data_IF_351029140072
#
_entry.id   IF_351029140072
#
_cell.length_a   1.000
_cell.length_b   1.000
_cell.length_c   1.000
_cell.angle_alpha   90.00
_cell.angle_beta   90.00
_cell.angle_gamma   90.00
#
_symmetry.space_group_name_H-M   'P 1'
#
loop_
_entity.id
_entity.type
_entity.pdbx_description
1 polymer ?
#
# COMPACT_ATOMS: atom_id res chain seq x y z
N UNK A 1 -6.33 -4.01 15.75
CA UNK A 1 -5.61 -4.14 14.36
C UNK A 1 -5.29 -5.78 14.24
N UNK A 2 -5.25 -6.35 15.20
CA UNK A 2 -4.61 -7.68 15.02
C UNK A 2 -5.85 -8.51 14.07
N UNK A 3 -6.94 -8.37 14.70
CA UNK A 3 -8.40 -8.88 13.48
C UNK A 3 -8.02 -8.53 12.43
N UNK A 4 -7.78 -6.94 11.85
CA UNK A 4 -8.02 -6.40 10.81
C UNK A 4 -6.85 -7.45 9.76
N UNK A 5 -5.73 -7.40 10.42
CA UNK A 5 -4.23 -7.54 9.20
C UNK A 5 -4.22 -8.48 9.23
N UNK A 6 -5.11 -9.44 9.60
CA UNK A 6 -5.25 -11.08 9.68
C UNK A 6 -6.47 -11.10 8.39
N UNK A 7 -7.68 -10.29 8.83
CA UNK A 7 -8.71 -10.28 7.16
C UNK A 7 -7.90 -10.04 6.05
N UNK A 8 -7.16 -8.65 6.07
CA UNK A 8 -6.64 -7.86 4.62
C UNK A 8 -5.35 -8.89 4.30
N UNK A 9 -4.60 -9.96 5.26
CA UNK A 9 -3.67 -10.60 5.11
C UNK A 9 -4.39 -12.10 4.19
N UNK A 10 -6.00 -12.80 4.59
CA UNK A 10 -6.14 -13.52 4.09
C UNK A 10 -6.76 -13.40 2.74
N UNK A 11 -7.78 -12.19 2.73
CA UNK A 11 -8.12 -11.72 1.89
C UNK A 11 -7.21 -11.91 0.14
N UNK A 12 -6.01 -11.13 0.58
CA UNK A 12 -4.72 -10.69 -0.13
C UNK A 12 -4.30 -12.51 -0.40
N UNK A 13 -4.04 -12.99 0.46
CA UNK A 13 -3.46 -14.56 0.26
C UNK A 13 -4.92 -15.10 -0.81
N UNK A 14 -5.45 -15.72 -0.65
CA UNK A 14 -6.63 -15.78 -1.55
C UNK A 14 -6.81 -15.48 -2.94
N UNK A 15 -6.62 -14.19 -2.94
CA UNK A 15 -6.69 -13.19 -4.74
C UNK A 15 -5.36 -13.82 -4.80
N UNK A 16 -3.97 -14.00 -4.18
CA UNK A 16 -2.94 -14.53 -4.97
C UNK A 16 -2.50 -15.97 -5.48
N UNK A 17 -3.74 -16.80 -4.95
CA UNK A 17 -4.07 -18.57 -5.30
C UNK A 17 -5.09 -18.52 -6.36
N UNK A 18 -5.65 -17.54 -6.78
CA UNK A 18 -6.87 -17.65 -7.49
C UNK A 18 -6.09 -16.87 -8.84
N UNK A 19 -6.54 -17.67 -10.09
CA UNK A 19 -6.30 -17.25 -11.56
C UNK A 19 -6.75 -15.84 -11.82
N UNK A 20 -6.41 -14.99 -12.23
CA UNK A 20 -4.79 -15.29 -12.98
C UNK A 20 -3.46 -14.79 -12.28
N UNK A 21 -3.98 -14.52 -11.21
CA UNK A 21 -2.46 -13.98 -10.09
C UNK A 21 -1.68 -15.58 -9.94
N UNK A 22 -2.02 -16.62 -9.86
CA UNK A 22 -1.45 -17.61 -9.40
C UNK A 22 -0.88 -18.50 -10.26
N UNK A 23 -1.37 -17.55 -11.70
CA UNK A 23 -0.24 -18.39 -12.77
C UNK A 23 0.98 -17.29 -13.03
N UNK A 24 1.18 -15.70 -12.78
CA UNK A 24 2.19 -14.96 -13.04
C UNK A 24 3.00 -14.71 -11.78
N UNK A 25 2.36 -15.31 -10.09
CA UNK A 25 3.07 -15.00 -8.90
C UNK A 25 3.20 -16.46 -8.40
N UNK A 26 4.19 -16.39 -7.16
CA UNK A 26 4.45 -17.48 -5.89
C UNK A 26 4.47 -16.52 -4.98
N UNK A 27 3.77 -16.75 -3.35
CA UNK A 27 4.07 -16.25 -2.78
C UNK A 27 5.13 -17.45 -1.91
N UNK A 28 5.89 -16.66 -1.11
CA UNK A 28 6.24 -17.56 0.17
C UNK A 28 5.82 -17.03 1.44
N UNK A 29 6.61 -16.89 2.85
CA UNK A 29 5.97 -16.71 4.04
C UNK A 29 5.73 -15.08 4.33
N UNK A 30 4.34 -14.76 4.90
CA UNK A 30 4.28 -13.49 5.45
C UNK A 30 5.17 -12.74 6.26
N UNK A 31 5.78 -11.89 6.87
CA UNK A 31 6.37 -11.24 7.64
C UNK A 31 5.75 -10.03 8.24
N UNK A 32 5.69 -9.95 9.40
CA UNK A 32 5.15 -8.46 10.26
C UNK A 32 6.06 -8.31 11.29
N UNK A 33 5.82 -6.76 10.98
CA UNK A 33 6.38 -5.90 12.18
C UNK A 33 5.20 -4.94 12.84
N UNK A 34 5.57 -4.84 14.06
CA UNK A 34 4.78 -4.23 15.04
C UNK A 34 5.48 -3.11 15.87
N UNK A 35 4.84 -1.96 15.27
CA UNK A 35 5.30 -0.38 16.32
C UNK A 35 4.53 -0.28 17.65
N UNK A 36 5.32 0.26 18.44
CA UNK A 36 4.55 0.97 19.32
C UNK A 36 4.77 2.12 20.05
N UNK A 37 3.70 2.83 20.39
CA UNK A 37 4.26 4.27 20.94
C UNK A 37 5.38 4.40 22.07
N UNK A 38 6.68 5.25 22.77
CA UNK A 38 7.19 5.26 23.17
C UNK A 38 7.06 4.69 24.62
N UNK A 39 5.79 4.07 25.45
CA UNK A 39 5.61 3.18 26.14
C UNK A 39 5.13 2.05 25.98
N UNK A 40 4.99 1.73 24.98
CA UNK A 40 5.03 0.40 24.68
C UNK A 40 3.66 -0.72 24.75
N UNK A 41 2.29 0.46 24.86
CA UNK A 41 1.74 -0.07 25.51
C UNK A 41 0.37 0.15 24.45
N UNK A 42 0.34 1.01 23.57
CA UNK A 42 -0.36 1.23 22.38
C UNK A 42 0.44 0.61 20.87
N UNK A 43 0.11 -0.34 20.40
CA UNK A 43 0.56 -0.37 18.76
C UNK A 43 -0.30 0.29 17.88
N UNK A 44 1.00 1.60 17.05
CA UNK A 44 0.52 2.85 16.51
C UNK A 44 0.46 2.07 15.02
N UNK A 45 1.23 1.10 14.62
CA UNK A 45 1.45 0.55 13.12
C UNK A 45 1.34 -0.96 13.27
N UNK A 46 0.87 -1.43 11.93
CA UNK A 46 1.15 -2.64 11.96
C UNK A 46 1.79 -2.74 10.06
N UNK A 47 2.92 -3.55 10.12
CA UNK A 47 3.16 -3.98 8.51
C UNK A 47 3.53 -5.32 8.47
N UNK A 48 2.63 -5.69 7.83
CA UNK A 48 2.30 -7.33 6.93
C UNK A 48 3.01 -7.01 5.27
N UNK A 49 4.17 -8.01 5.35
CA UNK A 49 4.51 -8.31 3.34
C UNK A 49 4.66 -9.60 2.88
N UNK A 50 4.76 -9.73 1.97
CA UNK A 50 4.63 -11.20 1.36
C UNK A 50 5.85 -10.75 -0.04
N UNK A 51 7.07 -11.92 -0.08
CA UNK A 51 7.69 -11.62 -1.11
C UNK A 51 6.73 -12.48 -1.99
N UNK A 52 7.31 -11.47 -2.73
CA UNK A 52 6.41 -12.13 -4.23
C UNK A 52 7.56 -13.19 -5.19
N UNK A 53 7.29 -14.46 -5.82
CA UNK A 53 8.33 -15.01 -7.22
C UNK A 53 7.67 -14.80 -8.46
N UNK A 54 8.18 -13.93 -9.23
CA UNK A 54 7.40 -13.67 -10.21
C UNK A 54 8.01 -14.86 -11.17
N UNK A 55 7.31 -15.72 -12.01
CA UNK A 55 7.75 -16.71 -12.50
C UNK A 55 7.76 -16.27 -13.94
N UNK A 56 8.82 -17.36 -14.50
CA UNK A 56 9.03 -18.54 -14.07
C UNK A 56 10.51 -18.67 -13.19
N UNK A 57 10.89 -17.66 -12.68
CA UNK A 57 11.20 -17.26 -11.90
C UNK A 57 11.92 -18.21 -10.18
N UNK A 58 12.69 -18.13 -9.43
CA UNK A 58 12.61 -18.92 -8.56
C UNK A 58 13.06 -17.97 -7.19
N UNK A 59 13.28 -16.53 -7.47
CA UNK A 59 13.56 -16.08 -5.99
C UNK A 59 12.75 -14.70 -6.07
N UNK A 60 12.44 -14.45 -4.56
CA UNK A 60 11.67 -13.29 -5.13
C UNK A 60 12.19 -11.72 -5.34
N UNK A 61 11.36 -11.34 -6.29
CA UNK A 61 11.78 -10.20 -6.78
C UNK A 61 11.24 -8.55 -6.50
N UNK A 62 10.17 -8.96 -5.42
CA UNK A 62 8.92 -7.74 -5.29
C UNK A 62 8.33 -8.51 -3.95
N UNK A 63 7.88 -7.66 -3.07
CA UNK A 63 7.33 -7.60 -2.00
C UNK A 63 5.98 -7.12 -1.86
N UNK A 64 4.79 -7.63 -2.07
CA UNK A 64 3.57 -7.21 -1.55
C UNK A 64 2.96 -7.23 -0.15
N UNK A 65 2.48 -6.48 0.63
CA UNK A 65 2.11 -5.69 1.75
C UNK A 65 1.15 -4.19 1.86
N UNK A 66 1.04 -4.01 2.98
CA UNK A 66 0.40 -3.09 3.62
C UNK A 66 1.11 -3.00 5.17
N UNK A 67 0.70 -1.49 5.32
CA UNK A 67 0.67 -1.06 7.03
C UNK A 67 -0.43 -0.16 7.07
N UNK A 68 -1.06 -0.65 8.16
CA UNK A 68 -2.20 0.04 9.18
C UNK A 68 -1.34 0.71 9.93
N UNK A 69 -1.83 2.18 10.04
CA UNK A 69 -1.19 3.49 10.65
C UNK A 69 -2.55 3.77 11.54
N UNK A 70 -2.35 3.99 12.83
CA UNK A 70 -3.25 4.58 13.75
C UNK A 70 -3.20 6.07 14.05
N UNK A 71 -2.23 6.14 13.92
CA UNK A 71 -1.56 8.34 13.40
C UNK A 71 -1.41 8.21 12.34
N UNK A 72 -1.57 8.09 11.33
CA UNK A 72 -1.34 8.43 9.84
C UNK A 72 -0.08 8.47 9.32
N UNK A 73 0.49 7.57 10.08
CA UNK A 73 2.15 7.99 9.71
C UNK A 73 2.49 8.26 8.89
N UNK A 74 3.39 8.85 8.30
CA UNK A 74 4.34 8.72 6.80
C UNK A 74 3.34 10.29 6.15
N UNK A 75 2.25 10.71 6.91
CA UNK A 75 1.61 11.87 5.97
C UNK A 75 1.75 13.33 6.83
N UNK A 76 2.70 14.05 6.51
CA UNK A 76 2.35 15.33 6.55
C UNK A 76 0.95 15.89 6.66
N UNK A 77 -0.29 16.01 7.18
CA UNK A 77 -1.23 16.62 6.50
C UNK A 77 -1.88 17.74 7.49
N UNK A 78 -0.61 18.51 7.78
CA UNK A 78 -1.09 20.04 8.20
C UNK A 78 -1.61 19.36 9.75
N UNK A 79 -1.33 18.48 10.43
CA UNK A 79 -2.05 18.21 11.47
C UNK A 79 -3.33 17.34 11.41
N UNK A 80 -3.68 17.05 10.72
CA UNK A 80 -4.48 15.38 10.52
C UNK A 80 -4.02 14.41 10.70
N UNK A 81 -4.32 13.55 12.01
CA UNK A 81 -3.50 12.50 11.84
C UNK A 81 -4.99 11.00 11.96
N UNK A 82 -5.75 10.94 10.77
CA UNK A 82 -6.47 9.92 10.73
C UNK A 82 -5.99 8.80 10.07
N UNK A 83 -6.53 7.68 11.23
CA UNK A 83 -5.89 6.56 10.42
C UNK A 83 -6.09 6.20 9.48
N UNK A 84 -4.92 5.18 8.61
CA UNK A 84 -4.99 5.00 7.09
C UNK A 84 -4.41 3.92 7.24
N UNK A 85 -4.63 3.10 5.69
CA UNK A 85 -3.92 1.74 5.26
C UNK A 85 -3.40 2.02 4.37
N UNK A 86 -1.99 2.23 4.25
CA UNK A 86 -1.02 2.21 3.24
C UNK A 86 -1.05 0.40 2.68
N UNK A 87 -1.22 0.65 0.60
CA UNK A 87 -1.35 -0.68 0.45
C UNK A 87 -0.20 -0.71 -0.57
N UNK A 88 1.03 -1.47 -0.61
CA UNK A 88 2.26 -1.15 -1.66
C UNK A 88 2.69 -2.40 -2.58
N UNK A 89 3.46 -2.66 -3.51
CA UNK A 89 4.24 -3.61 -3.86
C UNK A 89 5.47 -2.73 -4.20
N UNK A 90 7.09 -3.60 -3.46
CA UNK A 90 7.91 -3.25 -3.85
C UNK A 90 8.97 -4.33 -4.38
N UNK A 91 10.44 -3.69 -4.81
CA UNK A 91 11.09 -4.62 -5.71
C UNK A 91 12.05 -4.54 -4.55
N UNK A 92 12.50 -3.77 -3.24
CA UNK A 92 13.66 -3.49 -2.45
C UNK A 92 12.92 -4.49 -1.27
N UNK A 93 13.74 -5.70 -0.66
CA UNK A 93 13.01 -6.34 0.42
C UNK A 93 12.78 -4.99 2.08
N UNK A 94 12.09 -6.21 2.84
CA UNK A 94 11.47 -5.04 4.11
C UNK A 94 12.36 -4.98 5.04
N UNK A 95 13.65 -5.28 4.57
CA UNK A 95 14.59 -4.89 5.01
C UNK A 95 14.74 -3.14 5.39
N UNK A 96 15.00 -2.52 4.64
CA UNK A 96 14.71 -0.76 4.33
C UNK A 96 13.49 -0.49 4.81
N UNK A 97 12.82 -1.05 5.05
CA UNK A 97 11.00 -1.03 5.90
C UNK A 97 11.24 -0.67 7.46
N UNK A 98 11.99 -1.60 8.31
CA UNK A 98 11.83 -2.26 9.58
C UNK A 98 12.25 -1.00 10.23
N UNK A 99 12.88 0.27 9.57
CA UNK A 99 13.62 1.02 10.31
C UNK A 99 12.57 2.32 9.88
N UNK A 100 12.08 2.60 9.41
CA UNK A 100 11.15 3.34 8.67
C UNK A 100 9.72 3.73 8.42
N UNK A 101 8.19 3.83 9.37
CA UNK A 101 7.25 3.65 8.82
C UNK A 101 7.18 4.12 7.51
N UNK A 102 6.43 3.51 6.70
CA UNK A 102 5.80 4.40 5.36
C UNK A 102 5.51 5.96 5.32
N UNK A 103 6.41 6.50 5.05
CA UNK A 103 6.18 8.30 5.15
C UNK A 103 6.04 8.12 4.01
N UNK A 104 4.98 8.77 3.47
CA UNK A 104 4.39 9.62 1.73
C UNK A 104 4.68 10.87 2.32
N UNK A 105 5.44 11.59 1.47
CA UNK A 105 5.92 10.91 0.05
C UNK A 105 7.06 10.60 0.28
N UNK A 106 7.80 9.45 0.23
CA UNK A 106 9.10 9.07 0.13
C UNK A 106 9.87 9.84 -0.68
N UNK A 107 11.13 10.39 0.09
CA UNK A 107 11.96 11.31 -0.35
C UNK A 107 12.49 10.58 -0.94
N UNK A 108 12.30 9.77 -2.29
CA UNK A 108 13.12 9.07 -3.32
C UNK A 108 12.80 10.25 -4.57
N UNK A 109 14.45 10.23 -5.34
CA UNK A 109 14.54 10.79 -6.72
C UNK A 109 13.70 10.46 -7.56
N UNK A 110 13.20 9.46 -7.85
CA UNK A 110 12.05 8.31 -8.96
C UNK A 110 10.88 8.18 -8.33
N UNK A 111 10.26 8.99 -7.84
CA UNK A 111 8.58 9.26 -7.44
C UNK A 111 8.20 10.26 -8.34
N UNK A 112 6.87 9.19 -8.95
CA UNK A 112 5.53 10.03 -10.08
C UNK A 112 4.69 9.77 -9.17
N UNK A 113 3.95 10.65 -9.10
CA UNK A 113 2.26 10.68 -8.79
C UNK A 113 1.86 10.15 -10.02
N UNK A 114 0.39 9.15 -10.10
CA UNK A 114 -0.38 8.70 -11.41
C UNK A 114 -1.82 9.22 -10.99
N UNK A 115 -2.69 9.89 -11.63
CA UNK A 115 -4.08 10.02 -11.17
C UNK A 115 -4.26 10.10 -9.67
N UNK A 116 -3.33 11.30 -9.47
CA UNK A 116 -3.44 11.92 -8.25
C UNK A 116 -3.56 11.24 -6.93
N UNK A 117 -3.36 9.74 -7.24
CA UNK A 117 -3.86 8.38 -6.19
C UNK A 117 -2.88 7.03 -5.70
N UNK A 118 -2.04 7.17 -6.62
CA UNK A 118 -0.84 6.42 -6.86
C UNK A 118 0.26 6.32 -6.61
N UNK A 119 1.12 6.72 -6.10
CA UNK A 119 2.72 6.70 -5.83
C UNK A 119 2.99 5.10 -6.88
N UNK A 120 4.18 5.83 -7.49
CA UNK A 120 4.94 4.88 -8.76
C UNK A 120 6.39 5.09 -8.57
N UNK A 121 7.02 4.33 -8.03
CA UNK A 121 8.39 4.26 -8.32
C UNK A 121 9.32 3.41 -9.06
N UNK A 122 10.80 4.15 -9.27
CA UNK A 122 11.89 2.96 -10.02
C UNK A 122 11.26 2.78 -11.56
N UNK A 123 11.21 3.80 -12.52
CA UNK A 123 10.93 3.51 -14.14
C UNK A 123 12.15 2.68 -14.94
N UNK A 124 12.60 1.23 -14.53
CA UNK A 124 13.67 0.71 -15.30
C UNK A 124 12.50 0.13 -15.85
N UNK A 125 12.74 0.32 -17.31
CA UNK A 125 12.65 -0.46 -18.89
C UNK A 125 12.56 -1.91 -18.48
N UNK A 126 11.09 -2.84 -18.57
CA UNK A 126 11.59 -4.43 -18.46
C UNK A 126 11.31 -4.58 -16.78
N UNK A 127 11.27 -4.08 -15.93
CA UNK A 127 10.81 -4.25 -14.37
C UNK A 127 9.59 -4.13 -13.87
N UNK A 128 9.02 -4.80 -13.31
CA UNK A 128 7.93 -4.52 -12.93
C UNK A 128 7.68 -3.22 -11.50
N UNK A 129 6.60 -2.26 -11.56
CA UNK A 129 6.82 -1.61 -10.90
C UNK A 129 6.58 -1.10 -9.80
N UNK A 130 7.41 -0.58 -8.90
CA UNK A 130 6.86 -0.46 -7.25
C UNK A 130 5.82 0.77 -7.24
N UNK A 131 4.82 0.58 -6.41
CA UNK A 131 3.61 1.21 -6.30
C UNK A 131 3.28 1.10 -4.88
N UNK A 132 2.43 2.34 -4.52
CA UNK A 132 1.65 2.40 -3.22
C UNK A 132 0.81 3.02 -3.24
N UNK A 133 -0.81 2.86 -2.82
CA UNK A 133 -1.70 3.33 -2.49
C UNK A 133 -2.52 3.33 -1.18
N UNK A 134 -3.27 4.65 -0.93
CA UNK A 134 -3.41 4.79 0.49
C UNK A 134 -4.72 4.96 0.86
N UNK A 135 -5.60 4.08 1.64
CA UNK A 135 -7.22 4.48 2.18
C UNK A 135 -7.09 4.63 3.64
N UNK A 136 -8.49 5.65 3.84
CA UNK A 136 -8.60 6.26 5.03
C UNK A 136 -9.18 4.67 6.11
N UNK A 137 -8.55 4.89 7.21
CA UNK A 137 -9.17 3.54 7.55
C UNK A 137 -10.47 3.44 8.38
N UNK A 138 -10.89 4.42 8.44
CA UNK A 138 -12.66 4.81 9.10
C UNK A 138 -13.18 4.27 8.05
N UNK A 139 -12.86 4.35 6.84
CA UNK A 139 -13.87 3.94 5.47
C UNK A 139 -13.26 2.26 5.22
N UNK A 140 -13.25 1.36 6.06
CA UNK A 140 -12.74 -0.17 6.03
C UNK A 140 -13.59 -0.83 7.05
N UNK A 141 -14.51 -0.69 6.96
CA UNK A 141 -15.66 -1.33 7.68
C UNK A 141 -16.21 -2.79 8.01
N UNK A 142 -16.18 -3.35 6.87
CA UNK A 142 -16.63 -4.34 6.25
C UNK A 142 -15.69 -5.10 5.53
N UNK A 143 -15.62 -6.97 5.40
CA UNK A 143 -14.78 -7.41 4.64
C UNK A 143 -15.00 -6.87 3.21
N UNK A 144 -16.16 -6.56 2.43
CA UNK A 144 -16.66 -6.09 1.15
C UNK A 144 -15.95 -4.90 1.30
N UNK A 145 -15.57 -3.99 2.18
CA UNK A 145 -14.76 -2.84 2.12
C UNK A 145 -13.43 -3.40 1.60
N UNK A 146 -12.98 -4.32 2.36
CA UNK A 146 -11.42 -4.79 2.32
C UNK A 146 -11.47 -5.38 0.83
N UNK A 147 -12.34 -5.96 0.38
CA UNK A 147 -12.42 -6.76 -1.01
C UNK A 147 -12.36 -5.69 -1.86
N UNK A 148 -13.26 -4.15 -2.05
CA UNK A 148 -13.53 -3.79 -2.98
C UNK A 148 -12.88 -2.17 -2.72
N UNK A 149 -12.04 -1.95 -1.78
CA UNK A 149 -10.85 -1.09 -1.28
C UNK A 149 -9.57 -1.38 -1.34
N UNK A 150 -9.66 -2.21 -1.45
CA UNK A 150 -7.80 -2.97 -1.12
C UNK A 150 -7.43 -4.09 -2.22
N UNK A 151 -8.44 -5.30 -2.08
CA UNK A 151 -8.09 -6.58 -3.01
C UNK A 151 -8.09 -6.13 -4.69
N UNK A 152 -9.23 -5.33 -4.48
CA UNK A 152 -9.57 -5.36 -5.92
C UNK A 152 -8.66 -4.15 -6.84
N UNK A 153 -8.66 -3.13 -5.98
CA UNK A 153 -7.13 -2.31 -6.70
C UNK A 153 -6.26 -2.99 -7.14
N UNK A 154 -5.50 -3.81 -5.12
CA UNK A 154 -4.04 -4.26 -5.58
C UNK A 154 -4.05 -5.49 -7.02
N UNK A 155 -5.06 -6.06 -7.03
CA UNK A 155 -5.28 -7.26 -8.29
C UNK A 155 -4.73 -7.03 -9.43
N UNK A 156 -5.90 -5.79 -9.77
CA UNK A 156 -5.56 -4.62 -11.33
C UNK A 156 -4.18 -4.03 -10.87
N UNK A 157 -3.73 -3.56 -10.25
CA UNK A 157 -2.69 -2.93 -10.37
C UNK A 157 -1.01 -4.32 -10.73
N UNK A 158 -1.31 -5.51 -10.21
CA UNK A 158 -0.54 -6.21 -9.87
C UNK A 158 -0.13 -7.23 -11.59
N UNK A 159 -1.91 -6.76 -12.34
CA UNK A 159 -1.76 -7.56 -13.54
C UNK A 159 -1.57 -6.39 -14.78
N UNK A 160 -0.97 -5.15 -13.69
CA UNK A 160 -0.73 -4.01 -15.06
C UNK A 160 -1.57 -2.61 -15.63
N UNK A 161 -2.64 -2.83 -14.46
CA UNK A 161 -3.46 -1.95 -14.88
C UNK A 161 -3.02 -0.63 -14.63
N UNK A 162 -3.98 0.48 -15.13
CA UNK A 162 -3.16 2.04 -15.11
C UNK A 162 -3.90 2.51 -13.65
N UNK A 163 -3.10 3.72 -12.73
CA UNK A 163 -4.09 3.78 -12.06
C UNK A 163 -5.13 4.30 -11.71
N UNK A 164 -5.74 4.85 -12.99
CA UNK A 164 -7.30 5.35 -13.38
C UNK A 164 -8.12 4.21 -13.36
N UNK A 165 -7.91 3.15 -14.16
CA UNK A 165 -8.51 1.80 -13.77
C UNK A 165 -8.64 1.22 -12.63
N UNK A 166 -7.49 0.91 -11.90
CA UNK A 166 -7.20 0.53 -10.96
C UNK A 166 -7.90 1.32 -9.12
N UNK A 167 -7.75 2.73 -9.29
CA UNK A 167 -7.78 3.53 -8.39
C UNK A 167 -9.52 4.49 -9.20
N UNK A 168 -10.06 3.90 -9.11
CA UNK A 168 -11.67 4.65 -9.65
C UNK A 168 -12.01 5.76 -8.86
N UNK A 169 -12.15 6.60 -9.08
CA UNK A 169 -13.09 7.91 -8.47
C UNK A 169 -14.46 7.24 -7.33
N UNK A 170 -14.92 5.76 -7.78
CA UNK A 170 -15.94 5.59 -6.86
C UNK A 170 -15.46 4.46 -5.50
N UNK A 171 -14.37 4.50 -4.68
CA UNK A 171 -13.38 4.11 -4.31
C UNK A 171 -13.42 5.13 -3.09
N UNK A 172 -14.63 4.91 -2.12
CA UNK A 172 -14.82 5.75 -0.88
C UNK A 172 -13.61 5.36 0.00
N UNK A 173 -12.84 6.82 0.79
CA UNK A 173 -11.46 6.70 1.42
C UNK A 173 -10.98 6.55 0.64
N UNK A 174 -10.40 6.94 -0.72
CA UNK A 174 -9.43 7.09 -1.53
C UNK A 174 -8.37 8.12 -1.11
N UNK A 175 -7.33 7.75 -0.96
CA UNK A 175 -6.54 9.41 -0.40
C UNK A 175 -5.97 10.05 -1.56
N UNK A 176 -6.46 10.98 -2.07
CA UNK A 176 -5.31 12.05 -3.11
C UNK A 176 -4.92 12.89 -2.89
N UNK A 177 -3.68 13.04 -3.89
CA UNK A 177 -2.73 13.94 -3.38
C UNK A 177 -2.35 15.01 -3.99
N UNK A 178 -1.94 16.46 -4.00
CA UNK A 178 -1.94 17.38 -4.82
C UNK A 178 -0.54 18.11 -4.62
N UNK A 179 0.20 18.06 -5.32
CA UNK A 179 1.76 18.82 -5.07
C UNK A 179 1.56 20.43 -4.44
N UNK A 180 1.83 21.03 -3.24
CA UNK A 180 1.96 22.07 -3.04
C UNK A 180 2.73 22.75 -4.07
N UNK A 181 2.58 23.94 -4.84
CA UNK A 181 3.17 24.75 -5.28
C UNK A 181 4.70 24.90 -5.35
N UNK A 182 4.60 25.70 -4.00
CA UNK A 182 5.86 26.37 -3.29
C UNK A 182 6.61 25.51 -2.28
N UNK A 183 6.48 23.93 -2.54
CA UNK A 183 6.90 22.90 -2.22
C UNK A 183 7.14 21.76 -2.58
N UNK A 184 8.21 21.75 -3.56
CA UNK A 184 8.13 20.38 -4.44
C UNK A 184 8.38 19.16 -3.26
N UNK A 185 7.83 18.00 -3.71
CA UNK A 185 7.87 17.04 -2.85
C UNK A 185 6.93 17.20 -1.76
N UNK A 186 6.14 18.04 -1.62
CA UNK A 186 4.89 18.24 -0.88
C UNK A 186 3.79 17.91 -1.34
N UNK A 187 2.73 17.75 -0.47
CA UNK A 187 1.76 17.16 -0.94
C UNK A 187 0.68 17.85 -0.12
N UNK A 188 -0.71 17.88 -0.03
CA UNK A 188 -2.02 18.16 0.55
C UNK A 188 -2.53 16.80 0.21
N UNK A 189 -3.48 16.43 0.84
CA UNK A 189 -4.33 15.07 1.20
C UNK A 189 -6.05 15.82 0.76
N UNK A 190 -6.36 14.91 -0.02
CA UNK A 190 -7.73 14.76 -0.13
C UNK A 190 -8.31 13.30 0.39
N UNK A 191 -10.03 13.29 0.85
CA UNK A 191 -10.31 11.58 0.91
C UNK A 191 -11.52 11.66 0.03
N UNK A 192 -11.28 11.03 -1.29
CA UNK A 192 -12.50 10.76 -1.57
C UNK A 192 -13.76 10.24 -0.84
N UNK A 193 -14.74 11.16 -1.13
CA UNK A 193 -16.47 10.64 -0.42
C UNK A 193 -17.09 10.30 -1.45
N UNK A 194 -17.68 9.08 -0.53
CA UNK A 194 -18.82 8.72 -1.59
C UNK A 194 -20.64 8.55 -0.64
#
# INVERSE_FOLDING_TARGET
>A
MENLSDIIREEITRALTNTPLVEKYGILKWDFDYRYCDNDWICTDVICDVPLIVKPRRKPEMYLGFQISLLGAGMDTGGNRDPLVHVFCWRTGPASMKDSPMAFPLELDEQVLEDESLFVFGNKIGAPRSWAFTIALTDVNTIEDVRKKIITPMRLLLLGATARKALTGDIGGLICYEEIADKPGNYSISIVET
#
